data_IF_441298302479
#
_entry.id   IF_441298302479
#
_cell.length_a   1.000
_cell.length_b   1.000
_cell.length_c   1.000
_cell.angle_alpha   90.00
_cell.angle_beta   90.00
_cell.angle_gamma   90.00
#
_symmetry.space_group_name_H-M   'P 1'
#
loop_
_entity.id
_entity.type
_entity.pdbx_description
1 polymer ?
#
# COMPACT_ATOMS: atom_id res chain seq x y z
N UNK A 1 2.67 -19.66 28.66
CA UNK A 1 2.17 -18.75 27.86
C UNK A 1 2.60 -17.29 28.35
N UNK A 2 2.99 -16.77 27.16
CA UNK A 2 3.50 -15.25 27.76
C UNK A 2 2.14 -14.82 27.42
N UNK A 3 2.48 -13.81 28.97
CA UNK A 3 0.32 -12.86 28.94
C UNK A 3 0.53 -12.20 28.11
N UNK A 4 -0.78 -11.90 28.05
CA UNK A 4 -0.69 -10.48 26.83
C UNK A 4 -0.67 -9.29 26.86
N UNK A 5 0.42 -8.90 28.53
CA UNK A 5 1.00 -7.80 29.07
C UNK A 5 2.38 -8.02 28.45
N UNK A 6 2.86 -8.90 28.69
CA UNK A 6 3.76 -9.43 28.13
C UNK A 6 4.56 -9.32 26.56
N UNK A 7 3.32 -9.55 25.70
CA UNK A 7 3.20 -9.08 24.33
C UNK A 7 3.31 -7.63 24.15
N UNK A 8 2.26 -6.98 24.91
CA UNK A 8 2.17 -5.56 24.63
C UNK A 8 3.16 -4.87 24.89
N UNK A 9 4.02 -5.10 26.25
CA UNK A 9 5.48 -4.80 26.59
C UNK A 9 6.31 -4.49 25.51
N UNK A 10 6.55 -5.94 25.29
CA UNK A 10 7.44 -6.36 24.00
C UNK A 10 7.23 -5.45 22.81
N UNK A 11 5.95 -4.95 22.28
CA UNK A 11 5.83 -4.45 20.86
C UNK A 11 5.84 -2.69 21.57
N UNK A 12 5.14 -2.39 22.64
CA UNK A 12 5.68 -0.56 23.00
C UNK A 12 7.46 -0.56 23.01
N UNK A 13 8.53 -1.62 23.54
CA UNK A 13 9.44 -1.32 23.38
C UNK A 13 10.44 -1.61 21.96
N UNK A 14 9.67 -2.27 21.04
CA UNK A 14 10.32 -2.47 19.43
C UNK A 14 9.56 -0.86 19.50
N UNK A 15 8.58 -0.71 19.46
CA UNK A 15 8.53 0.78 18.71
C UNK A 15 8.66 1.85 19.35
N UNK A 16 9.08 2.02 20.68
CA UNK A 16 10.01 3.06 21.44
C UNK A 16 11.39 2.94 20.70
N UNK A 17 12.08 1.96 20.69
CA UNK A 17 13.25 1.89 19.91
C UNK A 17 13.32 2.28 18.30
N UNK A 18 12.64 1.78 17.95
CA UNK A 18 12.36 2.41 16.53
C UNK A 18 12.19 4.02 16.56
N UNK A 19 10.97 4.75 17.73
CA UNK A 19 10.56 5.45 17.33
C UNK A 19 12.05 6.87 17.91
N UNK A 20 12.84 6.10 18.71
CA UNK A 20 14.16 6.62 19.30
C UNK A 20 15.55 7.27 18.36
N UNK A 21 15.15 6.29 17.25
CA UNK A 21 16.03 6.83 15.80
C UNK A 21 15.90 8.07 15.18
N UNK A 22 14.73 8.56 15.73
CA UNK A 22 14.25 10.29 15.53
C UNK A 22 14.67 11.18 16.55
N UNK A 23 15.62 12.02 16.09
CA UNK A 23 16.08 12.98 17.37
C UNK A 23 14.40 13.92 17.97
N UNK A 24 13.91 14.43 16.60
CA UNK A 24 13.10 15.15 16.92
C UNK A 24 11.94 14.23 18.08
N UNK A 25 11.60 13.03 17.98
CA UNK A 25 10.79 12.29 19.13
C UNK A 25 11.27 12.71 20.68
N UNK A 26 12.62 12.20 20.49
CA UNK A 26 13.78 12.14 22.00
C UNK A 26 13.64 13.35 22.64
N UNK A 27 13.14 14.78 21.86
CA UNK A 27 13.48 15.94 22.28
C UNK A 27 11.61 16.57 22.72
N UNK A 28 11.20 15.91 22.11
CA UNK A 28 9.43 16.34 22.53
C UNK A 28 9.02 15.40 23.94
N UNK A 29 9.94 14.01 24.03
CA UNK A 29 9.68 13.34 25.21
C UNK A 29 10.80 13.75 26.51
N UNK A 30 11.42 14.69 26.38
CA UNK A 30 12.50 15.51 27.36
C UNK A 30 11.28 16.64 27.43
N UNK A 31 11.03 17.05 26.84
CA UNK A 31 10.10 18.36 27.16
C UNK A 31 8.73 18.11 27.60
N UNK A 32 8.56 16.62 27.22
CA UNK A 32 6.86 16.66 27.69
C UNK A 32 6.70 15.63 28.56
N UNK A 33 7.57 14.43 29.06
CA UNK A 33 7.99 13.71 29.87
C UNK A 33 7.33 12.52 29.64
N UNK A 34 6.28 12.89 28.63
CA UNK A 34 5.42 11.44 28.48
C UNK A 34 6.27 10.26 26.66
N UNK A 35 6.21 9.05 27.31
CA UNK A 35 6.79 7.92 26.46
C UNK A 35 5.97 8.69 25.04
N UNK A 36 7.23 7.95 24.05
CA UNK A 36 6.92 8.74 22.86
C UNK A 36 5.69 7.78 21.66
N UNK A 37 5.64 6.51 22.45
CA UNK A 37 4.73 5.83 22.48
C UNK A 37 3.18 5.70 22.39
N UNK A 38 3.66 6.61 23.61
CA UNK A 38 1.58 7.19 23.90
C UNK A 38 1.46 8.43 23.19
N UNK A 39 2.14 8.88 22.65
CA UNK A 39 2.41 10.29 21.69
C UNK A 39 2.08 9.90 20.67
N UNK A 40 2.63 9.07 19.69
CA UNK A 40 2.16 8.29 18.37
C UNK A 40 0.75 7.30 18.36
N UNK A 41 0.26 7.16 19.55
CA UNK A 41 -0.66 6.25 19.54
C UNK A 41 -1.63 7.90 19.73
N UNK A 42 -1.81 8.29 20.50
CA UNK A 42 -2.25 9.49 20.56
C UNK A 42 -3.04 10.13 19.09
N UNK A 43 -1.60 10.51 18.25
CA UNK A 43 -2.25 10.69 17.19
C UNK A 43 -2.75 10.36 16.23
N UNK A 44 -2.09 8.80 16.27
CA UNK A 44 -2.95 7.50 15.48
C UNK A 44 -4.48 7.59 15.31
N UNK A 45 -4.80 7.78 16.69
CA UNK A 45 -6.13 7.51 17.60
C UNK A 45 -6.79 8.72 17.13
N UNK A 46 -6.66 10.01 17.71
CA UNK A 46 -7.29 11.53 16.88
C UNK A 46 -7.08 11.28 15.08
N UNK A 47 -6.38 10.45 14.28
CA UNK A 47 -6.42 10.41 13.01
C UNK A 47 -7.43 9.31 12.49
N UNK A 48 -7.58 8.12 13.50
CA UNK A 48 -8.71 7.44 13.11
C UNK A 48 -9.86 8.29 13.42
N UNK A 49 -10.30 8.91 14.21
CA UNK A 49 -11.83 9.26 15.26
C UNK A 49 -11.39 10.49 13.77
N UNK A 50 -11.03 11.51 13.15
CA UNK A 50 -11.33 12.48 12.38
C UNK A 50 -11.72 11.56 10.83
N UNK A 51 -11.12 10.01 10.49
CA UNK A 51 -11.49 9.46 9.34
C UNK A 51 -13.02 8.71 9.70
N UNK A 52 -12.98 8.18 11.01
CA UNK A 52 -14.17 7.97 11.48
C UNK A 52 -15.50 8.48 11.31
N UNK A 53 -15.25 9.88 12.34
CA UNK A 53 -16.71 10.90 11.79
C UNK A 53 -16.39 11.88 10.96
N UNK A 54 -15.73 11.30 9.83
CA UNK A 54 -15.59 11.59 7.94
C UNK A 54 -14.64 13.08 8.44
N UNK A 55 -14.61 13.86 9.03
CA UNK A 55 -14.04 14.78 9.38
C UNK A 55 -12.63 15.03 8.23
N UNK A 56 -12.93 15.53 6.86
CA UNK A 56 -11.82 15.52 5.93
C UNK A 56 -11.17 14.02 5.70
N UNK A 57 -12.07 12.69 5.76
CA UNK A 57 -11.96 11.81 5.38
C UNK A 57 -11.02 11.33 4.20
N UNK A 58 -11.55 11.77 2.95
CA UNK A 58 -11.05 11.90 1.41
C UNK A 58 -9.50 12.36 1.62
N UNK A 59 -9.00 13.23 2.36
CA UNK A 59 -7.44 13.74 2.19
C UNK A 59 -6.67 13.06 3.68
N UNK A 60 -7.40 13.41 4.17
CA UNK A 60 -6.50 12.41 5.42
C UNK A 60 -6.63 10.64 4.74
N UNK A 61 -7.62 10.06 4.50
CA UNK A 61 -7.27 8.48 3.98
C UNK A 61 -6.25 8.55 2.46
N UNK A 62 -6.26 9.78 1.71
CA UNK A 62 -5.23 9.39 0.80
C UNK A 62 -3.75 10.24 1.51
N UNK A 63 -3.75 11.01 2.08
CA UNK A 63 -2.08 11.20 2.55
C UNK A 63 -1.55 10.20 3.20
N UNK A 64 -2.78 9.03 4.03
CA UNK A 64 -2.09 8.18 4.30
C UNK A 64 -1.54 7.22 3.39
N UNK A 65 -2.47 7.34 2.21
CA UNK A 65 -2.16 6.07 1.10
C UNK A 65 -1.38 6.27 0.44
N UNK A 66 -0.44 7.90 0.39
CA UNK A 66 0.33 8.07 -0.41
C UNK A 66 2.08 8.28 0.54
N UNK A 67 1.67 8.78 1.79
CA UNK A 67 2.59 8.88 2.80
C UNK A 67 3.48 7.46 3.41
N UNK A 68 2.85 6.41 3.19
CA UNK A 68 3.20 5.18 3.91
C UNK A 68 4.22 4.52 2.83
N UNK A 69 3.30 4.11 1.54
CA UNK A 69 3.93 3.27 0.42
C UNK A 69 5.02 4.08 -0.25
N UNK A 70 4.69 5.82 0.22
CA UNK A 70 6.10 6.64 -0.30
C UNK A 70 7.00 6.34 0.19
N UNK A 71 7.34 6.41 0.98
CA UNK A 71 8.05 6.00 2.44
C UNK A 71 9.01 5.37 2.11
N UNK A 72 8.35 3.84 2.08
CA UNK A 72 8.78 2.59 1.86
C UNK A 72 9.33 2.40 0.30
N UNK A 73 8.60 2.92 -0.93
CA UNK A 73 9.19 2.77 -2.00
C UNK A 73 10.60 3.86 -2.39
N UNK A 74 10.64 5.04 -1.59
CA UNK A 74 11.73 5.57 -1.11
C UNK A 74 12.82 4.75 -1.20
N UNK A 75 12.38 3.45 0.25
CA UNK A 75 13.87 3.19 0.87
C UNK A 75 13.87 1.84 -0.08
N UNK A 76 12.82 1.57 -0.70
CA UNK A 76 13.24 0.11 -2.06
C UNK A 76 13.83 0.52 -2.83
N UNK A 77 13.79 1.89 -3.43
CA UNK A 77 14.99 2.50 -4.67
C UNK A 77 16.10 2.58 -4.59
N UNK A 78 16.74 2.77 -2.87
CA UNK A 78 17.95 2.19 -2.16
C UNK A 78 18.46 1.14 -1.98
N UNK A 79 17.62 -0.09 -2.11
CA UNK A 79 18.25 -1.45 -1.59
C UNK A 79 17.87 -1.61 -3.09
N UNK A 80 18.69 -2.81 -3.23
CA UNK A 80 19.05 -3.85 -4.18
C UNK A 80 18.24 -5.25 -4.54
N UNK A 81 17.05 -5.08 -3.81
CA UNK A 81 16.33 -6.22 -4.11
C UNK A 81 15.33 -5.27 -5.05
N UNK A 82 14.96 -6.50 -5.98
CA UNK A 82 13.82 -6.24 -7.03
C UNK A 82 12.18 -6.53 -6.23
N UNK A 83 12.22 -7.58 -5.00
CA UNK A 83 11.33 -8.10 -4.80
C UNK A 83 10.11 -6.85 -4.20
N UNK A 84 10.89 -5.94 -4.08
CA UNK A 84 9.89 -4.75 -2.91
C UNK A 84 9.12 -3.97 -4.06
N UNK A 85 9.89 -3.66 -4.87
CA UNK A 85 9.59 -2.99 -5.92
C UNK A 85 8.50 -2.94 -6.94
N UNK A 86 8.10 -4.45 -7.00
CA UNK A 86 7.23 -5.67 -7.84
C UNK A 86 5.59 -4.98 -6.75
N UNK A 87 6.14 -5.35 -5.58
CA UNK A 87 4.86 -4.89 -4.38
C UNK A 87 4.16 -3.47 -4.54
N UNK A 88 5.04 -2.55 -4.52
CA UNK A 88 5.14 -1.26 -4.20
C UNK A 88 4.28 -0.89 -5.56
N UNK A 89 4.79 -0.88 -6.77
CA UNK A 89 4.80 -1.11 -8.24
C UNK A 89 2.97 -1.43 -8.03
N UNK A 90 2.26 -2.75 -7.73
CA UNK A 90 1.32 -3.51 -7.69
C UNK A 90 0.54 -2.09 -6.69
N UNK A 91 1.05 -1.83 -5.74
CA UNK A 91 0.11 -1.02 -5.03
C UNK A 91 -0.07 0.03 -5.53
N UNK A 92 0.33 0.77 -6.12
CA UNK A 92 0.55 2.41 -6.90
C UNK A 92 -1.11 1.90 -7.87
N UNK A 93 -0.62 0.86 -8.90
CA UNK A 93 -1.73 0.42 -9.90
C UNK A 93 -3.04 0.09 -9.30
N UNK A 94 -2.95 -0.40 -8.20
CA UNK A 94 -4.32 -0.45 -7.38
C UNK A 94 -5.11 0.49 -6.91
N UNK A 95 -4.08 1.37 -6.10
CA UNK A 95 -4.06 2.48 -5.73
C UNK A 95 -5.10 3.27 -6.97
N UNK A 96 -4.52 3.79 -7.91
CA UNK A 96 -4.89 4.74 -8.79
C UNK A 96 -6.16 4.34 -9.46
N UNK A 97 -6.22 2.81 -9.76
CA UNK A 97 -7.50 2.50 -10.27
C UNK A 97 -8.58 2.11 -9.35
N UNK A 98 -8.64 2.23 -7.77
CA UNK A 98 -9.59 2.83 -7.42
C UNK A 98 -10.05 4.09 -7.11
N UNK A 99 -9.09 5.23 -7.03
CA UNK A 99 -8.94 6.82 -7.20
C UNK A 99 -9.89 7.25 -8.45
N UNK A 100 -9.55 6.35 -9.41
CA UNK A 100 -10.62 6.67 -10.66
C UNK A 100 -11.90 6.27 -10.80
N UNK A 101 -11.67 4.89 -10.05
CA UNK A 101 -13.14 4.69 -10.08
C UNK A 101 -14.25 5.19 -8.80
N UNK A 102 -13.25 5.63 -7.58
CA UNK A 102 -13.82 6.52 -6.76
C UNK A 102 -14.54 7.73 -7.66
N UNK A 103 -14.25 8.53 -8.24
CA UNK A 103 -14.19 9.65 -9.04
C UNK A 103 -15.32 9.57 -9.44
N UNK A 104 -15.58 8.32 -10.83
CA UNK A 104 -16.47 8.07 -11.09
C UNK A 104 -17.73 7.22 -10.97
N UNK A 105 -17.48 7.00 -9.66
CA UNK A 105 -19.13 6.57 -8.88
C UNK A 105 -19.22 7.64 -8.06
N UNK A 106 -19.12 8.61 -7.61
CA UNK A 106 -19.21 9.50 -6.35
C UNK A 106 -19.67 8.76 -5.29
N UNK A 107 -18.39 7.73 -5.10
CA UNK A 107 -19.20 6.76 -3.81
C UNK A 107 -19.16 7.32 -2.48
N UNK A 108 -18.47 8.30 -2.13
CA UNK A 108 -18.64 9.09 -1.15
C UNK A 108 -20.07 9.68 -0.38
N UNK A 109 -21.13 9.58 -1.50
CA UNK A 109 -22.21 9.98 -0.93
C UNK A 109 -23.10 9.17 -1.28
N UNK A 110 -23.27 8.10 -1.49
CA UNK A 110 -24.31 6.58 -1.38
C UNK A 110 -24.01 6.09 -0.26
N UNK A 111 -22.31 5.58 -0.01
CA UNK A 111 -22.45 4.94 1.53
C UNK A 111 -21.69 5.66 2.51
N UNK A 112 -22.78 5.87 3.72
CA UNK A 112 -21.82 6.37 5.10
C UNK A 112 -21.12 5.09 5.52
N UNK A 113 -19.56 5.49 6.13
CA UNK A 113 -18.66 4.66 6.37
C UNK A 113 -17.61 4.71 4.96
N UNK A 114 -17.91 5.02 3.87
CA UNK A 114 -17.22 4.69 2.77
C UNK A 114 -15.51 4.94 2.97
N UNK A 115 -15.09 6.19 3.41
CA UNK A 115 -13.83 6.06 3.74
C UNK A 115 -13.06 5.53 5.09
N UNK A 116 -13.79 4.84 5.58
CA UNK A 116 -13.28 3.82 6.60
C UNK A 116 -12.85 2.70 5.74
N UNK A 117 -14.26 1.79 5.20
CA UNK A 117 -14.06 0.95 4.13
C UNK A 117 -12.61 1.45 3.45
N UNK A 118 -12.45 2.29 2.86
CA UNK A 118 -11.22 2.53 1.71
C UNK A 118 -9.93 2.78 2.68
N UNK A 119 -9.74 3.22 3.61
CA UNK A 119 -8.45 3.74 4.59
C UNK A 119 -8.41 2.01 5.32
N UNK A 120 -8.93 1.03 5.59
CA UNK A 120 -9.21 -0.08 5.91
C UNK A 120 -8.56 -0.73 4.78
N UNK A 121 -8.83 -1.00 3.30
CA UNK A 121 -8.01 -1.22 1.96
C UNK A 121 -7.48 -0.59 1.36
N UNK A 122 -6.85 0.14 1.83
CA UNK A 122 -5.61 1.08 1.25
C UNK A 122 -4.08 0.52 2.47
N UNK A 123 -5.08 0.24 3.94
CA UNK A 123 -3.89 0.09 4.72
C UNK A 123 -3.79 -1.58 4.75
N UNK A 124 -4.48 -2.18 4.67
CA UNK A 124 -4.30 -3.62 4.32
C UNK A 124 -3.52 -4.04 2.52
N UNK A 125 -3.91 -3.24 2.00
CA UNK A 125 -3.05 -3.32 1.05
C UNK A 125 -1.31 -2.82 1.31
N UNK A 126 -1.41 -2.03 1.92
CA UNK A 126 0.17 -1.43 2.16
C UNK A 126 0.91 -2.29 3.39
N UNK A 127 0.16 -2.85 3.57
CA UNK A 127 0.84 -4.06 4.86
C UNK A 127 1.77 -5.22 3.79
N UNK A 128 2.81 -5.23 4.10
CA UNK A 128 4.07 -6.28 3.00
C UNK A 128 3.71 -7.52 3.30
N UNK A 129 3.27 -8.03 4.65
CA UNK A 129 3.10 -9.69 5.09
C UNK A 129 1.85 -10.20 4.37
N UNK A 130 0.69 -9.22 4.30
CA UNK A 130 -0.48 -9.95 4.01
C UNK A 130 -0.32 -9.88 2.27
N UNK A 131 0.45 -8.84 1.14
CA UNK A 131 0.53 -8.99 0.19
C UNK A 131 -0.89 -8.29 -0.57
N UNK A 132 -1.37 -7.73 -0.22
CA UNK A 132 -3.23 -7.54 -0.55
C UNK A 132 -2.99 -6.68 -1.72
N UNK A 133 -2.19 -6.01 -1.84
CA UNK A 133 -1.66 -5.33 -3.34
C UNK A 133 -1.81 -6.83 -4.25
N UNK A 134 -0.97 -7.36 -4.29
CA UNK A 134 -0.98 -8.86 -5.19
C UNK A 134 -2.57 -9.64 -4.90
N UNK A 135 -2.92 -9.59 -3.88
CA UNK A 135 -4.37 -10.44 -4.31
C UNK A 135 -5.55 -9.95 -4.79
N UNK A 136 -5.74 -8.64 -4.60
CA UNK A 136 -6.40 -7.51 -5.31
C UNK A 136 -5.84 -7.30 -6.97
N UNK A 137 -4.44 -7.60 -7.55
CA UNK A 137 -4.14 -7.06 -8.69
C UNK A 137 -4.28 -8.56 -9.33
N UNK A 138 -4.30 -9.97 -8.82
CA UNK A 138 -4.66 -10.89 -9.45
C UNK A 138 -5.89 -11.22 -9.73
N UNK A 139 -6.94 -10.74 -8.42
CA UNK A 139 -7.91 -11.16 -9.08
C UNK A 139 -8.84 -10.67 -9.50
N UNK A 140 -8.60 -8.59 -9.36
CA UNK A 140 -9.80 -7.75 -10.64
C UNK A 140 -8.78 -7.45 -11.35
N UNK A 141 -7.56 -6.80 -11.32
CA UNK A 141 -6.63 -6.34 -12.47
C UNK A 141 -6.32 -7.10 -13.27
N UNK A 142 -5.95 -8.31 -12.79
CA UNK A 142 -5.26 -9.32 -14.02
C UNK A 142 -6.24 -9.91 -15.29
N UNK A 143 -7.48 -9.93 -14.52
CA UNK A 143 -8.58 -10.41 -15.73
C UNK A 143 -9.11 -9.40 -16.60
N UNK A 144 -9.30 -7.84 -15.68
CA UNK A 144 -9.45 -6.76 -16.74
C UNK A 144 -8.22 -6.31 -17.57
N UNK A 145 -7.18 -5.71 -17.28
CA UNK A 145 -6.47 -5.69 -17.93
C UNK A 145 -5.37 -6.71 -18.62
N UNK A 146 -5.20 -7.47 -18.31
CA UNK A 146 -4.44 -9.10 -18.80
C UNK A 146 -5.00 -9.02 -20.23
N UNK A 147 -6.37 -9.09 -20.24
CA UNK A 147 -6.58 -9.42 -21.75
C UNK A 147 -6.28 -7.61 -22.79
N UNK A 148 -5.73 -6.60 -22.61
CA UNK A 148 -5.11 -5.72 -23.09
C UNK A 148 -3.75 -5.64 -23.40
N UNK A 149 -3.04 -6.45 -22.08
CA UNK A 149 -1.38 -7.05 -22.67
C UNK A 149 -0.89 -7.86 -22.75
N UNK A 150 -2.12 -8.87 -22.91
CA UNK A 150 -1.62 -10.43 -23.07
C UNK A 150 -1.76 -9.87 -25.28
N UNK A 151 -2.66 -8.84 -25.66
CA UNK A 151 -2.93 -9.02 -26.53
C UNK A 151 -1.55 -8.83 -27.85
N UNK A 152 -0.36 -8.09 -26.98
CA UNK A 152 0.98 -7.91 -27.21
C UNK A 152 1.43 -9.08 -27.92
N UNK A 153 1.13 -10.31 -27.73
CA UNK A 153 1.45 -11.42 -28.54
C UNK A 153 1.11 -10.96 -30.23
N UNK A 154 0.61 -10.40 -30.43
CA UNK A 154 -0.13 -10.99 -32.22
C UNK A 154 1.30 -10.16 -32.92
N UNK A 155 1.92 -8.97 -32.49
CA UNK A 155 2.98 -8.97 -33.47
C UNK A 155 4.16 -9.99 -33.30
N UNK A 156 4.66 -10.58 -32.20
CA UNK A 156 5.34 -11.81 -31.46
C UNK A 156 4.84 -12.77 -32.30
N UNK A 157 3.54 -13.59 -32.37
CA UNK A 157 3.28 -14.45 -33.07
C UNK A 157 3.41 -14.21 -34.40
N UNK A 158 3.07 -13.04 -35.01
CA UNK A 158 3.00 -12.93 -36.40
C UNK A 158 4.75 -12.67 -36.77
N UNK A 159 6.12 -12.57 -36.11
CA UNK A 159 7.34 -12.75 -35.83
C UNK A 159 8.22 -14.08 -36.21
N UNK A 160 6.95 -14.84 -35.28
CA UNK A 160 7.34 -16.04 -35.02
C UNK A 160 6.77 -17.06 -36.36
N UNK A 161 5.42 -16.84 -36.63
CA UNK A 161 5.03 -17.37 -37.99
C UNK A 161 5.72 -16.97 -39.46
N UNK A 162 6.00 -15.60 -39.57
CA UNK A 162 6.87 -15.11 -40.73
C UNK A 162 8.12 -16.01 -40.67
N UNK A 163 9.12 -16.21 -39.43
CA UNK A 163 10.55 -16.76 -38.85
C UNK A 163 10.23 -18.21 -39.95
N UNK A 164 9.31 -18.79 -39.29
CA UNK A 164 8.50 -20.54 -39.50
C UNK A 164 8.35 -20.39 -41.01
N UNK A 165 7.55 -19.55 -41.55
CA UNK A 165 7.58 -19.27 -42.82
C UNK A 165 8.80 -19.18 -43.74
N UNK A 166 9.60 -18.53 -43.67
CA UNK A 166 10.80 -18.67 -44.07
C UNK A 166 11.73 -19.57 -43.92
N UNK A 167 11.85 -20.61 -43.03
CA UNK A 167 12.92 -21.75 -42.68
C UNK A 167 12.69 -22.45 -44.29
N UNK A 168 13.97 -22.86 -45.39
CA UNK A 168 13.82 -23.55 -46.08
C UNK A 168 13.41 -25.06 -45.82
N UNK A 169 12.43 -25.78 -46.29
CA UNK A 169 12.36 -26.85 -46.27
C UNK A 169 13.93 -27.80 -46.88
N UNK A 170 14.05 -27.77 -45.52
CA UNK A 170 15.45 -28.91 -46.59
C UNK A 170 15.62 -29.73 -46.56
N UNK A 171 14.79 -30.40 -47.57
CA UNK A 171 15.14 -32.12 -47.47
C UNK A 171 16.57 -32.71 -47.87
#
# INVERSE_FOLDING_TARGET
>A
MASFQDRAQHTIAQLDKELSKYPVLNNLERQTSVPKVYVILGFAAVYFFLVFFNIAGSFLVNVAGFLIPGYYSLQALFTPGTSDDTQWLTYWVVFAFFTVLESAISAAYWFPFYYIFKFVLILWMALPQTNGAQVVFHSFLQPLLGRFFASGSTSANLRAQADAATKPHST
#
